data_IF_010792638214
#
_entry.id   IF_010792638214
#
_cell.length_a   1.000
_cell.length_b   1.000
_cell.length_c   1.000
_cell.angle_alpha   90.00
_cell.angle_beta   90.00
_cell.angle_gamma   90.00
#
_symmetry.space_group_name_H-M   'P 1'
#
loop_
_entity.id
_entity.type
_entity.pdbx_description
1 polymer ?
#
# COMPACT_ATOMS: atom_id res chain seq x y z
N UNK A 1 13.65 -47.56 -23.14
CA UNK A 1 14.66 -46.09 -22.27
C UNK A 1 13.72 -45.33 -21.97
N UNK A 2 13.64 -44.35 -20.58
CA UNK A 2 13.06 -43.55 -19.75
C UNK A 2 14.03 -42.32 -19.82
N UNK A 3 14.12 -41.15 -20.78
CA UNK A 3 14.65 -40.37 -20.15
C UNK A 3 14.72 -39.91 -18.51
N UNK A 4 15.83 -39.79 -17.80
CA UNK A 4 15.84 -39.09 -16.71
C UNK A 4 15.40 -37.62 -16.62
N UNK A 5 14.67 -36.99 -15.65
CA UNK A 5 14.29 -35.88 -15.13
C UNK A 5 15.34 -34.56 -14.56
N UNK A 6 16.10 -34.04 -15.70
CA UNK A 6 16.82 -32.93 -14.80
C UNK A 6 16.15 -32.21 -13.81
N UNK A 7 17.27 -32.08 -12.40
CA UNK A 7 17.34 -31.48 -11.56
C UNK A 7 17.13 -30.32 -11.65
N UNK A 8 16.85 -29.10 -11.45
CA UNK A 8 16.93 -27.94 -11.02
C UNK A 8 18.15 -27.63 -10.66
N UNK A 9 18.71 -26.57 -10.54
CA UNK A 9 19.91 -25.51 -10.29
C UNK A 9 20.11 -24.92 -9.23
N UNK A 10 20.47 -25.59 -8.25
CA UNK A 10 20.25 -24.40 -7.00
C UNK A 10 21.28 -23.58 -7.22
N UNK A 11 20.86 -22.38 -7.17
CA UNK A 11 21.37 -20.78 -7.39
C UNK A 11 22.04 -20.24 -6.19
N UNK A 12 22.56 -21.09 -5.00
CA UNK A 12 22.84 -20.72 -3.56
C UNK A 12 24.38 -20.69 -3.94
N UNK A 13 24.95 -19.66 -3.89
CA UNK A 13 26.34 -18.93 -3.47
C UNK A 13 26.95 -17.83 -4.62
N UNK A 14 27.47 -16.53 -3.55
CA UNK A 14 28.41 -15.95 -3.67
C UNK A 14 28.90 -14.49 -3.58
N UNK A 15 28.42 -13.87 -2.40
CA UNK A 15 29.10 -12.79 -2.01
C UNK A 15 30.77 -12.44 -1.49
N UNK A 16 31.30 -12.97 -2.19
CA UNK A 16 32.68 -12.51 -2.24
C UNK A 16 33.75 -10.88 -2.52
N UNK A 17 32.98 -10.36 -1.41
CA UNK A 17 34.41 -9.00 -1.17
C UNK A 17 35.45 -8.78 -2.14
N UNK A 18 35.56 -7.75 -2.47
CA UNK A 18 36.82 -7.60 -3.29
C UNK A 18 36.63 -5.60 -3.00
N UNK A 19 37.23 -4.96 -2.53
CA UNK A 19 37.24 -3.13 -2.48
C UNK A 19 37.78 -2.27 -2.96
N UNK A 20 38.34 -1.34 -2.88
CA UNK A 20 39.23 -0.62 -3.35
C UNK A 20 38.62 0.42 -4.61
N UNK A 21 38.57 1.29 -4.65
CA UNK A 21 39.17 2.73 -4.81
C UNK A 21 39.54 2.99 -6.13
N UNK A 22 39.39 4.77 -6.11
CA UNK A 22 39.75 5.85 -7.37
C UNK A 22 38.43 6.46 -8.05
N UNK A 23 38.06 7.58 -7.86
CA UNK A 23 38.37 9.06 -7.71
C UNK A 23 37.95 9.19 -8.98
N UNK A 24 37.36 11.09 -8.36
CA UNK A 24 37.47 11.86 -9.64
C UNK A 24 37.17 13.32 -8.69
N UNK A 25 37.92 14.18 -8.83
CA UNK A 25 38.05 15.86 -9.02
C UNK A 25 37.86 16.08 -10.18
N UNK A 26 36.45 17.16 -10.12
CA UNK A 26 36.52 17.86 -11.28
C UNK A 26 36.44 18.91 -11.09
N UNK A 27 37.53 19.93 -11.04
CA UNK A 27 37.83 21.33 -11.19
C UNK A 27 37.86 21.61 -12.81
N UNK A 28 37.08 23.11 -12.96
CA UNK A 28 37.15 23.08 -14.15
C UNK A 28 36.67 24.94 -13.74
N UNK A 29 37.82 25.72 -14.12
CA UNK A 29 37.99 27.43 -14.10
C UNK A 29 37.38 27.90 -15.48
N UNK A 30 36.59 28.82 -15.32
CA UNK A 30 37.36 29.97 -16.26
C UNK A 30 36.20 31.50 -16.07
N UNK A 31 36.34 32.50 -15.92
CA UNK A 31 35.93 33.90 -16.18
C UNK A 31 35.72 34.84 -15.20
N UNK A 32 37.27 35.64 -15.10
CA UNK A 32 37.30 36.58 -14.12
C UNK A 32 37.12 38.17 -15.13
N UNK A 33 35.96 39.39 -14.54
CA UNK A 33 36.32 40.53 -14.97
C UNK A 33 36.22 41.34 -13.41
N UNK A 34 37.20 42.16 -12.85
CA UNK A 34 37.24 43.13 -12.36
C UNK A 34 36.46 44.24 -12.91
N UNK A 35 36.50 45.79 -12.28
CA UNK A 35 36.60 46.36 -11.13
C UNK A 35 36.03 47.71 -10.90
N UNK A 36 35.02 48.07 -9.78
CA UNK A 36 35.86 49.57 -9.45
C UNK A 36 34.74 49.94 -7.92
N UNK A 37 35.34 50.86 -7.50
CA UNK A 37 34.67 51.05 -6.01
C UNK A 37 33.62 51.93 -5.93
N UNK A 38 33.23 52.52 -4.83
CA UNK A 38 33.11 53.64 -3.70
C UNK A 38 32.58 53.68 -2.94
N UNK A 39 33.19 53.50 -1.55
CA UNK A 39 32.83 54.06 0.14
C UNK A 39 31.76 55.31 -0.35
N UNK A 40 31.18 55.14 1.47
CA UNK A 40 30.62 56.52 1.53
C UNK A 40 30.01 55.75 3.23
N UNK A 41 30.49 56.92 3.90
CA UNK A 41 30.48 56.43 5.52
C UNK A 41 29.78 57.39 6.49
N UNK A 42 28.31 56.85 6.70
CA UNK A 42 27.77 57.39 7.72
C UNK A 42 26.88 58.40 8.00
N UNK A 43 26.26 59.00 9.41
CA UNK A 43 26.25 58.56 10.39
C UNK A 43 24.13 58.24 10.89
N UNK A 44 24.61 57.65 11.80
CA UNK A 44 23.79 57.62 13.43
C UNK A 44 22.44 58.17 13.22
N UNK A 45 21.09 57.93 13.74
CA UNK A 45 20.55 58.08 14.60
C UNK A 45 19.98 56.65 15.92
N UNK A 46 20.30 56.81 17.18
CA UNK A 46 19.67 55.78 18.03
C UNK A 46 17.45 56.44 17.92
N UNK A 47 16.94 56.16 18.20
CA UNK A 47 15.36 56.15 18.72
C UNK A 47 15.24 55.06 19.52
N UNK A 48 15.04 55.19 20.81
CA UNK A 48 14.22 53.97 21.61
C UNK A 48 12.83 54.32 21.84
N UNK A 49 12.30 53.53 21.29
CA UNK A 49 10.66 53.43 21.67
C UNK A 49 10.33 52.24 22.36
N UNK A 50 10.03 51.93 23.47
CA UNK A 50 9.52 50.73 24.60
C UNK A 50 7.90 51.47 23.97
N UNK A 51 6.93 50.10 23.99
CA UNK A 51 5.50 50.27 24.02
C UNK A 51 4.71 49.48 23.05
N UNK A 52 3.89 48.07 23.82
CA UNK A 52 2.62 47.66 23.68
C UNK A 52 2.66 46.84 22.82
N UNK A 53 2.33 45.48 23.25
CA UNK A 53 1.75 44.22 22.66
C UNK A 53 0.52 44.28 21.89
N UNK A 54 0.51 43.55 20.46
CA UNK A 54 -0.44 43.48 19.57
C UNK A 54 -0.60 41.96 19.88
N UNK A 55 -1.23 41.46 20.35
CA UNK A 55 -1.97 39.88 20.41
C UNK A 55 -2.44 40.05 19.10
N UNK A 56 -2.77 38.78 18.47
CA UNK A 56 -3.44 38.08 17.98
C UNK A 56 -3.40 37.57 16.65
N UNK A 57 -3.89 36.85 15.45
CA UNK A 57 -4.42 36.08 14.27
C UNK A 57 -3.00 35.96 13.67
N UNK A 58 -2.04 35.43 13.37
CA UNK A 58 -1.72 34.54 12.90
C UNK A 58 -1.77 32.89 13.14
N UNK A 59 -1.50 31.91 12.66
CA UNK A 59 -1.73 30.46 12.70
C UNK A 59 -2.81 29.92 13.18
N UNK A 60 -3.84 29.81 12.08
CA UNK A 60 -4.92 28.67 12.00
C UNK A 60 -4.13 28.09 11.49
N UNK A 61 -3.00 27.02 12.10
CA UNK A 61 -2.59 25.57 11.31
C UNK A 61 -2.90 25.05 12.92
N UNK A 62 -4.18 24.01 12.23
CA UNK A 62 -4.76 23.50 13.59
C UNK A 62 -3.71 22.34 14.14
N UNK A 63 -3.01 22.56 15.38
CA UNK A 63 -1.55 21.76 15.60
C UNK A 63 -2.58 20.50 15.74
N UNK A 64 -2.92 19.04 14.66
CA UNK A 64 -2.56 17.91 15.44
C UNK A 64 -2.15 17.49 16.16
N UNK A 65 -3.08 17.62 17.21
CA UNK A 65 -2.67 17.58 18.97
C UNK A 65 -2.29 16.15 18.82
N UNK A 66 -0.66 16.35 19.47
CA UNK A 66 -0.04 14.88 19.22
C UNK A 66 -0.87 13.84 19.86
N UNK A 67 -1.45 12.83 19.60
CA UNK A 67 -1.93 11.86 19.90
C UNK A 67 -1.23 11.33 20.76
N UNK A 68 -1.58 10.81 21.87
CA UNK A 68 -1.51 10.02 23.14
C UNK A 68 -0.08 9.28 22.93
N UNK A 69 1.12 9.02 23.64
CA UNK A 69 2.13 7.83 23.11
C UNK A 69 1.22 6.51 22.78
N UNK A 70 1.40 6.33 21.74
CA UNK A 70 0.47 4.83 21.34
C UNK A 70 1.28 4.15 20.92
N UNK A 71 1.07 3.15 19.93
CA UNK A 71 2.18 1.77 19.59
C UNK A 71 3.04 2.69 18.97
N UNK A 72 4.46 2.53 18.87
CA UNK A 72 5.41 3.41 18.24
C UNK A 72 5.43 2.77 16.58
N UNK A 73 4.71 3.11 15.55
CA UNK A 73 5.01 2.36 14.28
C UNK A 73 6.33 2.49 13.51
N UNK A 74 6.53 1.64 12.45
CA UNK A 74 8.17 2.08 11.95
C UNK A 74 7.47 2.07 10.45
N UNK A 75 8.39 2.61 9.70
CA UNK A 75 8.79 2.10 8.52
C UNK A 75 9.27 1.04 7.95
N UNK A 76 8.49 0.04 6.97
CA UNK A 76 9.12 -1.14 6.28
C UNK A 76 10.83 -0.84 6.41
N UNK A 77 11.73 -1.82 7.38
CA UNK A 77 12.78 -2.00 7.14
C UNK A 77 13.34 -2.40 5.25
N UNK A 78 14.70 -2.00 5.61
CA UNK A 78 15.28 -3.22 4.21
C UNK A 78 15.02 -4.57 3.87
N UNK A 79 15.03 -5.02 5.42
CA UNK A 79 14.79 -6.46 4.91
C UNK A 79 12.76 -7.28 5.11
N UNK A 80 12.26 -6.18 5.72
CA UNK A 80 11.19 -6.20 5.15
C UNK A 80 10.57 -6.26 4.03
N UNK A 81 10.60 -5.17 3.24
CA UNK A 81 10.80 -4.37 1.57
C UNK A 81 11.69 -6.38 0.54
N UNK A 82 12.56 -6.43 1.35
CA UNK A 82 13.48 -7.74 0.14
C UNK A 82 12.49 -8.65 0.54
N UNK A 83 11.86 -8.87 1.93
CA UNK A 83 10.82 -9.96 2.16
C UNK A 83 9.68 -9.94 1.19
N UNK A 84 8.44 -8.66 1.09
CA UNK A 84 7.70 -8.12 0.41
C UNK A 84 8.00 -8.75 -0.77
N UNK A 85 8.76 -7.96 -1.33
CA UNK A 85 9.06 -8.48 -3.29
C UNK A 85 9.76 -9.79 -3.68
N UNK A 86 10.30 -10.75 -2.25
CA UNK A 86 10.24 -11.70 -2.39
C UNK A 86 9.39 -12.58 -2.64
N UNK A 87 8.23 -12.14 -1.64
CA UNK A 87 7.18 -13.30 -0.80
C UNK A 87 5.88 -13.00 -2.30
N UNK A 88 6.33 -11.68 -3.08
CA UNK A 88 4.86 -11.86 -4.06
C UNK A 88 5.65 -11.38 -5.30
N UNK A 89 6.29 -12.30 -5.69
CA UNK A 89 7.15 -13.01 -6.83
C UNK A 89 5.55 -13.23 -8.11
N UNK A 90 4.45 -13.38 -8.32
CA UNK A 90 3.63 -13.69 -9.58
C UNK A 90 3.73 -12.78 -10.42
N UNK A 91 3.70 -13.80 -11.09
CA UNK A 91 3.39 -12.59 -12.54
C UNK A 91 2.76 -12.59 -13.59
N UNK A 92 1.55 -12.03 -13.13
CA UNK A 92 0.30 -11.52 -14.08
C UNK A 92 0.65 -10.88 -14.95
N UNK A 93 0.92 -10.98 -15.42
CA UNK A 93 1.28 -9.79 -16.74
C UNK A 93 2.53 -10.79 -17.67
N UNK A 94 2.28 -10.72 -18.86
CA UNK A 94 3.00 -11.30 -20.15
C UNK A 94 4.64 -10.13 -20.63
N UNK A 95 5.33 -11.07 -20.70
CA UNK A 95 6.95 -10.82 -20.15
C UNK A 95 7.17 -9.14 -20.67
N UNK A 96 6.45 -9.04 -22.21
CA UNK A 96 6.65 -7.59 -22.68
C UNK A 96 6.40 -6.56 -21.85
N UNK A 97 5.22 -6.88 -21.06
CA UNK A 97 5.19 -5.72 -19.36
C UNK A 97 6.13 -5.60 -18.78
N UNK A 98 6.78 -6.87 -18.56
CA UNK A 98 8.25 -6.85 -17.34
C UNK A 98 9.74 -6.26 -17.70
N UNK A 99 9.75 -6.11 -19.03
CA UNK A 99 11.09 -5.59 -19.39
C UNK A 99 10.89 -4.53 -20.60
N UNK A 100 11.94 -3.63 -20.09
CA UNK A 100 12.04 -2.69 -21.22
C UNK A 100 13.77 -2.46 -21.64
N UNK A 101 14.09 -3.18 -22.61
CA UNK A 101 15.31 -3.59 -23.10
C UNK A 101 16.31 -2.06 -23.11
N UNK A 102 17.50 -2.17 -22.60
CA UNK A 102 19.00 -1.41 -22.54
C UNK A 102 19.68 -1.38 -21.56
N UNK A 103 20.91 -1.19 -22.49
CA UNK A 103 21.96 -1.27 -21.95
C UNK A 103 22.37 -0.02 -20.38
N UNK A 104 21.63 0.57 -20.15
CA UNK A 104 21.91 1.64 -18.58
C UNK A 104 20.51 1.86 -18.01
N UNK A 105 19.93 0.89 -17.70
CA UNK A 105 18.42 0.54 -17.13
C UNK A 105 17.23 0.66 -17.85
N UNK A 106 16.77 -0.65 -17.40
CA UNK A 106 15.40 -0.66 -17.88
C UNK A 106 14.33 -0.83 -16.29
N UNK A 107 13.02 0.06 -16.29
CA UNK A 107 12.36 -0.47 -15.55
C UNK A 107 11.14 0.06 -15.64
N UNK A 108 10.19 -0.22 -15.34
CA UNK A 108 8.55 -0.75 -14.49
C UNK A 108 7.92 -1.87 -14.85
N UNK A 109 7.64 -2.67 -13.94
CA UNK A 109 6.74 -2.36 -12.43
C UNK A 109 7.02 -2.18 -11.01
N UNK A 110 7.16 -1.01 -10.95
CA UNK A 110 6.46 -0.50 -9.49
C UNK A 110 6.21 -1.56 -8.58
N UNK A 111 5.40 -2.53 -9.12
CA UNK A 111 4.62 -4.00 -8.64
C UNK A 111 5.34 -5.20 -8.52
N UNK A 112 4.65 -5.27 -7.58
CA UNK A 112 4.42 -6.88 -7.35
C UNK A 112 3.69 -7.24 -6.66
N UNK A 113 3.46 -8.84 -7.25
CA UNK A 113 1.89 -9.81 -7.37
C UNK A 113 1.92 -11.25 -6.27
N UNK A 114 0.84 -11.38 -5.68
CA UNK A 114 0.23 -11.89 -5.71
C UNK A 114 -1.14 -12.71 -5.41
N UNK A 115 -1.16 -14.09 -6.17
CA UNK A 115 -2.55 -14.71 -6.13
C UNK A 115 -2.88 -15.20 -5.01
N UNK A 116 -4.03 -14.80 -4.41
CA UNK A 116 -4.90 -14.76 -3.07
C UNK A 116 -6.39 -15.74 -3.85
N UNK A 117 -6.62 -15.77 -4.72
CA UNK A 117 -7.32 -16.89 -5.23
C UNK A 117 -7.25 -17.05 -6.73
N UNK A 118 -8.28 -18.21 -7.09
CA UNK A 118 -8.47 -18.17 -9.13
C UNK A 118 -8.47 -16.62 -9.97
N UNK A 119 -9.18 -16.09 -9.09
CA UNK A 119 -9.39 -14.99 -9.35
C UNK A 119 -9.10 -13.81 -8.99
N UNK A 120 -8.22 -13.47 -8.34
CA UNK A 120 -8.39 -12.30 -7.24
C UNK A 120 -6.57 -12.34 -7.14
N UNK A 121 -6.09 -11.34 -7.23
CA UNK A 121 -4.47 -11.01 -6.92
C UNK A 121 -4.29 -9.62 -6.20
N UNK A 122 -3.49 -9.19 -4.89
CA UNK A 122 -3.16 -8.76 -4.23
C UNK A 122 -1.37 -7.87 -4.76
N UNK A 123 -1.70 -6.12 -5.14
CA UNK A 123 -0.19 -6.06 -5.44
C UNK A 123 0.09 -5.08 -4.68
N UNK A 124 1.73 -4.80 -4.47
CA UNK A 124 2.29 -3.97 -3.33
C UNK A 124 2.86 -2.87 -4.72
N UNK A 125 2.72 -1.83 -4.64
CA UNK A 125 3.01 -0.56 -5.67
C UNK A 125 4.18 0.16 -4.79
N UNK A 126 5.46 0.22 -5.29
CA UNK A 126 6.96 0.86 -4.02
C UNK A 126 7.14 2.63 -5.03
N UNK A 127 7.97 3.15 -4.00
CA UNK A 127 8.23 4.54 -4.37
C UNK A 127 9.35 4.33 -5.84
N UNK A 128 9.82 3.27 -5.96
CA UNK A 128 11.04 3.30 -6.86
C UNK A 128 10.91 2.13 -8.01
N UNK A 129 11.33 2.68 -8.97
CA UNK A 129 10.81 1.63 -10.56
C UNK A 129 11.36 0.32 -10.44
N UNK A 130 12.39 -0.05 -9.91
CA UNK A 130 12.80 -1.43 -9.45
C UNK A 130 12.72 -1.68 -8.13
N UNK A 131 11.48 -2.66 -7.87
CA UNK A 131 11.15 -3.15 -6.20
C UNK A 131 12.04 -3.46 -5.74
N UNK A 132 13.56 -4.00 -6.72
CA UNK A 132 14.75 -4.46 -5.59
C UNK A 132 15.36 -3.44 -4.83
N UNK A 133 15.01 -2.24 -5.61
CA UNK A 133 15.25 -0.49 -5.13
C UNK A 133 14.72 0.27 -4.06
N UNK A 134 13.64 -0.41 -3.90
CA UNK A 134 12.69 0.57 -3.28
C UNK A 134 12.67 1.04 -1.65
N UNK A 135 12.78 1.79 -0.96
CA UNK A 135 12.58 2.38 0.02
C UNK A 135 11.41 2.66 0.66
N UNK A 136 9.90 2.77 0.29
CA UNK A 136 8.95 2.61 0.95
C UNK A 136 7.96 2.35 -0.40
N UNK A 137 6.18 1.28 0.58
CA UNK A 137 5.50 1.30 -0.07
C UNK A 137 4.49 2.13 -0.01
N UNK A 138 4.18 2.99 -1.54
CA UNK A 138 3.15 3.98 -2.27
C UNK A 138 2.01 3.27 -2.20
N UNK A 139 1.60 2.17 -2.53
CA UNK A 139 -0.15 1.37 -2.51
C UNK A 139 -0.13 0.06 -1.86
N UNK A 140 -1.10 -0.48 -1.63
CA UNK A 140 -1.47 -1.81 -1.60
C UNK A 140 -2.69 -1.89 -2.63
N UNK A 141 -2.82 -2.93 -3.59
CA UNK A 141 -4.05 -2.70 -4.64
C UNK A 141 -3.98 -4.22 -4.48
N UNK A 142 -5.83 -4.48 -4.82
CA UNK A 142 -6.35 -5.80 -5.03
C UNK A 142 -6.93 -5.53 -6.48
N UNK A 143 -6.33 -6.95 -7.28
CA UNK A 143 -6.92 -7.09 -8.64
C UNK A 143 -7.47 -7.58 -8.70
N UNK A 144 -8.92 -7.84 -9.31
CA UNK A 144 -10.08 -9.03 -9.81
C UNK A 144 -9.62 -9.10 -11.53
N UNK A 145 -9.78 -10.56 -11.48
CA UNK A 145 -9.66 -10.83 -13.44
C UNK A 145 -11.30 -10.70 -13.58
N UNK A 146 -11.12 -9.69 -14.84
CA UNK A 146 -12.55 -9.40 -16.03
C UNK A 146 -11.65 -9.37 -17.25
N UNK A 147 -12.79 -8.78 -17.79
CA UNK A 147 -12.35 -8.10 -19.09
C UNK A 147 -13.08 -6.63 -19.21
N UNK A 148 -12.58 -5.79 -20.04
CA UNK A 148 -12.60 -3.94 -19.79
C UNK A 148 -13.94 -3.98 -20.23
N UNK A 149 -14.93 -3.71 -20.07
CA UNK A 149 -16.47 -3.79 -19.86
C UNK A 149 -17.31 -3.12 -18.84
N UNK A 150 -18.06 -2.24 -18.68
CA UNK A 150 -18.76 -1.70 -17.82
C UNK A 150 -19.73 -2.94 -16.40
N UNK A 151 -19.86 -4.07 -17.59
CA UNK A 151 -20.54 -5.11 -17.09
C UNK A 151 -19.03 -6.26 -16.33
N UNK A 152 -17.87 -6.02 -16.59
CA UNK A 152 -16.92 -6.77 -15.68
C UNK A 152 -16.17 -6.01 -14.98
N UNK A 153 -16.51 -4.83 -14.66
CA UNK A 153 -15.87 -4.06 -13.81
C UNK A 153 -16.61 -4.08 -12.24
N UNK A 154 -16.00 -4.82 -10.74
CA UNK A 154 -17.06 -5.35 -10.11
C UNK A 154 -17.53 -4.41 -9.55
N UNK A 155 -16.90 -3.20 -9.01
CA UNK A 155 -17.86 -1.88 -8.18
C UNK A 155 -17.57 -0.88 -8.51
N UNK A 156 -17.42 0.36 -8.35
CA UNK A 156 -17.18 1.59 -8.52
C UNK A 156 -15.59 1.97 -7.75
N UNK A 157 -15.56 1.19 -6.92
CA UNK A 157 -14.00 1.25 -6.21
C UNK A 157 -13.07 0.70 -6.99
N UNK A 158 -13.02 -0.03 -8.22
CA UNK A 158 -12.14 -0.76 -8.99
C UNK A 158 -11.92 0.15 -10.35
N UNK A 159 -11.53 1.73 -10.09
CA UNK A 159 -11.40 2.56 -11.46
C UNK A 159 -10.80 2.31 -12.23
N UNK A 160 -9.12 1.15 -11.90
CA UNK A 160 -8.20 1.26 -13.17
C UNK A 160 -8.46 -0.29 -13.43
N UNK A 161 -8.13 -0.44 -14.72
CA UNK A 161 -7.94 -1.65 -15.69
C UNK A 161 -6.33 -1.97 -16.16
N UNK A 162 -5.95 -2.82 -16.16
CA UNK A 162 -4.37 -3.20 -16.97
C UNK A 162 -4.44 -4.68 -17.12
N UNK A 163 -4.50 -4.66 -18.63
CA UNK A 163 -4.39 -5.65 -19.61
C UNK A 163 -3.30 -6.74 -18.91
N UNK A 164 -3.65 -7.92 -19.24
CA UNK A 164 -2.85 -8.72 -19.00
C UNK A 164 -1.56 -8.84 -19.86
N UNK A 165 -1.95 -8.51 -20.74
CA UNK A 165 -1.27 -8.62 -22.13
C UNK A 165 -0.87 -7.68 -22.70
N UNK A 166 -0.05 -6.86 -23.12
CA UNK A 166 0.21 -5.96 -23.66
C UNK A 166 1.70 -5.48 -24.63
N UNK A 167 1.84 -4.62 -25.47
CA UNK A 167 3.43 -4.37 -25.55
C UNK A 167 3.96 -3.04 -25.36
N UNK A 168 4.28 -3.69 -23.45
CA UNK A 168 4.72 -2.54 -22.72
C UNK A 168 3.68 -2.35 -21.49
N UNK A 169 4.24 -1.93 -20.43
CA UNK A 169 3.40 -1.57 -19.21
C UNK A 169 2.26 -0.59 -19.60
N UNK A 170 3.08 0.81 -20.14
CA UNK A 170 2.32 1.51 -20.31
C UNK A 170 1.25 1.53 -21.45
N UNK A 171 1.37 0.17 -22.40
CA UNK A 171 0.48 0.07 -23.06
C UNK A 171 -0.79 -0.78 -22.55
N UNK A 172 -0.61 -1.45 -21.19
CA UNK A 172 -1.62 -2.41 -20.25
C UNK A 172 -2.59 -1.44 -19.75
N UNK A 173 -2.49 -0.33 -19.60
CA UNK A 173 -3.57 0.58 -19.40
C UNK A 173 -4.61 0.32 -20.15
N UNK A 174 -5.81 -0.10 -19.46
CA UNK A 174 -7.13 0.17 -19.99
C UNK A 174 -7.24 -0.98 -21.28
N UNK A 175 -8.01 -0.51 -21.89
CA UNK A 175 -7.55 -1.59 -23.60
C UNK A 175 -9.21 -1.21 -24.79
N UNK A 176 -9.53 -2.21 -25.74
CA UNK A 176 -10.87 -1.64 -26.16
C UNK A 176 -11.55 -2.83 -25.54
N UNK A 177 -12.81 -2.79 -25.67
CA UNK A 177 -13.48 -3.53 -25.39
C UNK A 177 -13.78 -5.16 -25.53
N UNK A 178 -13.70 -5.52 -24.26
CA UNK A 178 -13.50 -7.24 -24.26
C UNK A 178 -12.38 -7.24 -24.02
N UNK A 179 -10.66 -6.93 -23.72
CA UNK A 179 -9.59 -7.38 -23.49
C UNK A 179 -9.93 -7.58 -22.33
N UNK A 180 -9.07 -8.61 -22.33
CA UNK A 180 -8.76 -9.66 -20.77
C UNK A 180 -7.74 -8.31 -19.94
N UNK A 181 -7.96 -8.80 -18.60
CA UNK A 181 -7.01 -8.03 -17.59
C UNK A 181 -7.32 -8.05 -16.21
N UNK A 182 -7.17 -7.23 -15.54
CA UNK A 182 -7.70 -6.43 -13.65
C UNK A 182 -7.94 -5.95 -14.12
N UNK A 183 -9.19 -5.63 -13.30
CA UNK A 183 -10.01 -4.19 -12.89
C UNK A 183 -9.35 -4.34 -11.31
N UNK A 184 -8.71 -3.13 -11.15
CA UNK A 184 -7.68 -2.73 -9.82
C UNK A 184 -7.97 -1.93 -8.98
N UNK A 185 -8.09 -1.76 -7.34
CA UNK A 185 -8.22 -0.85 -6.48
C UNK A 185 -6.89 -0.56 -5.94
N UNK A 186 -6.91 0.49 -5.57
CA UNK A 186 -5.76 1.12 -5.15
C UNK A 186 -5.90 2.16 -3.94
N UNK A 187 -5.30 1.81 -3.09
CA UNK A 187 -4.85 1.81 -1.33
C UNK A 187 -3.59 2.73 -1.20
N UNK A 188 -4.20 4.05 -1.00
CA UNK A 188 -2.33 4.61 -0.68
C UNK A 188 -1.91 4.53 0.90
N UNK A 189 -1.01 4.12 1.09
CA UNK A 189 -0.38 3.90 2.54
C UNK A 189 0.43 4.56 3.23
N UNK A 190 0.67 5.89 2.56
CA UNK A 190 1.60 7.33 2.74
C UNK A 190 1.23 8.53 2.16
N UNK A 191 1.46 9.56 2.67
CA UNK A 191 1.19 10.66 1.84
C UNK A 191 2.06 10.52 0.63
N UNK A 192 1.49 10.59 -0.65
CA UNK A 192 2.40 10.52 -1.97
C UNK A 192 2.16 11.84 -3.04
N UNK A 193 3.20 11.62 -3.66
CA UNK A 193 2.87 13.05 -4.80
C UNK A 193 2.82 12.12 -6.04
N UNK A 194 2.14 12.48 -7.13
CA UNK A 194 1.80 11.69 -8.12
C UNK A 194 1.36 12.69 -8.78
N UNK A 195 2.38 12.65 -10.33
CA UNK A 195 2.05 13.73 -11.02
C UNK A 195 0.27 13.48 -11.47
N UNK A 196 -0.06 12.72 -11.78
CA UNK A 196 -1.89 12.49 -12.17
C UNK A 196 -2.70 13.04 -10.72
N UNK A 197 -2.21 13.75 -9.66
CA UNK A 197 -2.93 14.34 -8.71
C UNK A 197 -2.59 15.56 -8.16
N UNK A 198 -3.26 16.44 -8.33
CA UNK A 198 -3.41 17.77 -8.04
C UNK A 198 -2.67 18.25 -6.93
N UNK A 199 -2.96 17.39 -5.76
CA UNK A 199 -2.58 17.51 -4.77
C UNK A 199 -1.85 16.16 -3.92
N UNK A 200 -1.32 16.21 -2.61
CA UNK A 200 -0.95 14.99 -2.39
C UNK A 200 -1.82 14.13 -1.85
N UNK A 201 -1.72 12.49 -2.23
CA UNK A 201 -2.52 11.72 -1.69
C UNK A 201 -2.28 11.40 -0.19
N UNK A 202 -3.23 11.47 0.54
CA UNK A 202 -3.48 10.58 2.12
C UNK A 202 -3.62 9.17 2.40
N UNK A 203 -3.36 8.59 3.19
CA UNK A 203 -3.58 7.19 3.45
C UNK A 203 -4.84 6.97 3.36
N UNK A 204 -5.73 6.53 2.05
CA UNK A 204 -7.21 6.38 2.07
C UNK A 204 -6.89 5.22 0.58
N UNK A 205 -8.70 5.06 -0.04
CA UNK A 205 -9.25 4.57 -0.62
C UNK A 205 -8.86 5.95 -2.39
N UNK A 206 -7.89 5.62 -3.30
CA UNK A 206 -7.50 6.21 -4.20
C UNK A 206 -8.18 6.15 -5.65
N UNK A 207 -9.39 6.81 -5.43
CA UNK A 207 -10.66 6.55 -6.46
C UNK A 207 -10.33 7.54 -7.85
N UNK A 208 -8.74 8.11 -7.50
CA UNK A 208 -8.12 8.58 -8.33
C UNK A 208 -6.58 8.53 -9.20
N UNK A 209 -6.49 7.47 -8.61
CA UNK A 209 -5.57 6.63 -9.78
C UNK A 209 -5.65 5.94 -10.74
N UNK A 210 -5.40 6.83 -11.83
CA UNK A 210 -5.12 6.58 -13.40
C UNK A 210 -6.63 5.83 -14.02
N UNK A 211 -7.55 6.23 -13.46
CA UNK A 211 -8.95 5.64 -14.26
C UNK A 211 -8.80 5.15 -15.16
N UNK A 212 -9.76 4.08 -15.75
CA UNK A 212 -9.78 3.80 -16.73
C UNK A 212 -11.42 3.28 -16.73
N UNK A 213 -11.75 4.68 -17.75
CA UNK A 213 -13.77 4.03 -17.70
C UNK A 213 -13.89 3.44 -18.80
N UNK A 214 -14.76 1.88 -19.02
CA UNK A 214 -15.09 1.21 -19.58
C UNK A 214 -16.15 1.87 -20.29
N UNK A 215 -15.98 1.05 -21.40
CA UNK A 215 -17.48 1.34 -22.53
C UNK A 215 -18.55 0.02 -21.81
N UNK A 216 -19.59 0.31 -22.67
CA UNK A 216 -20.65 -0.55 -22.50
C UNK A 216 -20.34 -1.99 -23.45
N UNK A 217 -20.08 -3.21 -23.17
CA UNK A 217 -19.86 -4.51 -23.74
C UNK A 217 -20.94 -5.06 -24.31
N UNK A 218 -21.20 -6.04 -24.86
CA UNK A 218 -21.81 -7.27 -25.88
C UNK A 218 -21.86 -8.31 -24.34
N UNK A 219 -20.75 -8.61 -23.81
CA UNK A 219 -20.53 -9.66 -22.78
C UNK A 219 -20.29 -9.64 -21.71
N UNK A 220 -20.84 -9.93 -20.65
CA UNK A 220 -20.87 -10.19 -19.29
C UNK A 220 -19.17 -10.54 -18.04
N UNK A 221 -19.08 -10.85 -17.60
CA UNK A 221 -18.08 -10.73 -16.81
C UNK A 221 -17.38 -12.55 -17.28
N UNK A 222 -16.24 -12.66 -18.18
CA UNK A 222 -15.31 -13.28 -18.62
C UNK A 222 -14.26 -13.53 -17.60
N UNK A 223 -13.65 -14.74 -16.81
CA UNK A 223 -12.93 -15.14 -16.26
C UNK A 223 -11.87 -16.08 -17.24
N UNK A 224 -12.68 -17.19 -17.83
CA UNK A 224 -12.33 -18.37 -18.71
C UNK A 224 -11.03 -18.05 -19.34
N UNK A 225 -10.16 -17.34 -18.42
CA UNK A 225 -8.56 -17.14 -19.65
C UNK A 225 -7.42 -17.43 -18.49
N UNK A 226 -6.38 -18.07 -18.74
CA UNK A 226 -5.61 -18.26 -17.95
C UNK A 226 -4.39 -17.70 -17.63
N UNK A 227 -3.68 -16.88 -16.67
CA UNK A 227 -2.51 -15.30 -16.82
C UNK A 227 -1.75 -16.36 -17.18
N UNK A 228 -0.86 -15.11 -17.72
CA UNK A 228 0.60 -15.40 -18.24
C UNK A 228 1.74 -16.29 -17.69
N UNK A 229 1.98 -15.86 -16.16
CA UNK A 229 2.35 -16.39 -15.15
C UNK A 229 2.10 -17.85 -14.50
N UNK A 230 0.83 -17.85 -14.63
CA UNK A 230 0.12 -18.97 -14.02
C UNK A 230 0.09 -18.63 -12.49
N UNK A 231 0.04 -19.52 -11.74
CA UNK A 231 0.22 -19.12 -10.02
C UNK A 231 -1.18 -18.50 -9.55
N UNK A 232 -2.11 -18.45 -10.42
CA UNK A 232 -3.73 -18.91 -9.53
C UNK A 232 -3.78 -19.73 -9.15
N UNK A 233 -4.51 -19.29 -7.92
CA UNK A 233 -4.92 -20.17 -6.70
C UNK A 233 -4.79 -19.31 -4.83
N UNK A 234 -5.45 -20.36 -4.60
CA UNK A 234 -5.07 -19.64 -2.83
C UNK A 234 -3.64 -19.53 -2.52
N UNK A 235 -3.34 -18.72 -1.15
CA UNK A 235 -1.49 -19.27 -0.75
C UNK A 235 -1.72 -20.20 -0.59
N UNK A 236 -0.54 -21.05 -0.58
CA UNK A 236 0.16 -22.38 0.01
C UNK A 236 0.19 -22.18 0.97
N UNK A 237 0.35 -23.29 2.23
CA UNK A 237 0.71 -23.42 3.60
C UNK A 237 2.12 -22.54 4.01
N UNK A 238 3.48 -22.59 2.89
CA UNK A 238 4.37 -22.27 2.58
C UNK A 238 4.37 -20.69 2.65
N UNK A 239 3.34 -20.24 1.26
CA UNK A 239 3.49 -18.49 1.24
C UNK A 239 2.92 -18.48 2.69
N UNK A 240 1.86 -18.17 2.96
CA UNK A 240 1.02 -18.25 4.16
C UNK A 240 1.81 -17.88 5.59
N UNK A 241 2.74 -18.77 5.70
CA UNK A 241 3.89 -18.83 7.30
C UNK A 241 4.60 -17.77 6.27
N UNK A 242 5.35 -17.69 5.48
CA UNK A 242 6.05 -16.73 5.37
C UNK A 242 5.62 -14.73 5.13
N UNK A 243 4.54 -15.04 4.59
CA UNK A 243 3.55 -13.92 4.95
C UNK A 243 3.11 -13.76 6.54
N UNK A 244 2.87 -14.46 7.15
CA UNK A 244 2.30 -14.22 8.51
C UNK A 244 4.05 -13.95 9.71
N UNK A 245 5.09 -14.31 8.91
CA UNK A 245 6.47 -14.46 9.55
C UNK A 245 6.73 -12.60 9.29
N UNK A 246 6.25 -12.17 8.06
CA UNK A 246 6.74 -10.82 7.83
C UNK A 246 5.79 -9.56 8.33
N UNK A 247 4.59 -10.05 8.82
CA UNK A 247 3.67 -9.14 9.30
C UNK A 247 3.37 -9.26 10.56
N UNK A 248 4.52 -9.11 11.58
CA UNK A 248 4.68 -9.68 13.02
C UNK A 248 4.50 -8.68 13.69
N UNK A 249 3.74 -7.71 13.42
CA UNK A 249 3.88 -6.37 14.48
C UNK A 249 2.63 -6.41 15.20
N UNK A 250 3.17 -5.74 16.98
CA UNK A 250 2.24 -5.81 17.84
C UNK A 250 1.57 -4.42 17.92
N UNK A 251 0.15 -3.99 17.53
CA UNK A 251 0.20 -2.40 17.74
C UNK A 251 -1.00 -2.87 19.11
N UNK A 252 -1.87 -3.56 19.65
CA UNK A 252 -2.48 -3.72 20.81
C UNK A 252 -2.00 -4.36 21.73
N UNK A 253 -2.72 -3.52 22.83
CA UNK A 253 -2.39 -4.26 24.04
C UNK A 253 -2.58 -5.40 24.24
N UNK A 254 -1.84 -6.06 25.84
CA UNK A 254 -1.33 -7.56 25.74
C UNK A 254 -2.66 -8.26 26.06
N UNK A 255 -4.33 -7.47 26.13
CA UNK A 255 -5.43 -7.75 26.70
C UNK A 255 -6.30 -8.16 25.40
N UNK A 256 -5.83 -7.37 24.74
CA UNK A 256 -6.21 -7.94 23.10
C UNK A 256 -5.41 -8.99 22.62
N UNK A 257 -4.09 -9.24 22.55
CA UNK A 257 -3.37 -10.05 22.00
C UNK A 257 -3.39 -11.62 22.78
N UNK A 258 -4.29 -11.53 23.59
CA UNK A 258 -4.29 -12.56 24.71
C UNK A 258 -6.06 -13.00 24.70
N UNK A 259 -6.97 -12.81 23.56
CA UNK A 259 -7.69 -13.26 23.79
C UNK A 259 -8.28 -14.75 23.36
N UNK A 260 -8.25 -15.28 24.92
CA UNK A 260 -8.93 -17.07 24.68
C UNK A 260 -7.65 -17.92 24.26
N UNK A 261 -6.46 -17.53 23.82
CA UNK A 261 -5.39 -18.67 23.79
C UNK A 261 -5.42 -18.77 22.11
N UNK A 262 -6.04 -17.41 21.21
CA UNK A 262 -5.48 -17.32 19.80
C UNK A 262 -5.59 -15.30 19.25
N UNK A 263 -4.47 -15.33 19.00
CA UNK A 263 -4.36 -14.13 18.05
C UNK A 263 -5.29 -13.25 17.54
N UNK A 264 -6.03 -12.39 17.08
CA UNK A 264 -6.79 -12.06 16.41
C UNK A 264 -6.22 -13.03 14.70
N UNK A 265 -7.63 -13.72 14.00
CA UNK A 265 -7.36 -14.15 12.55
C UNK A 265 -6.35 -12.59 11.94
N UNK A 266 -5.55 -11.78 12.45
CA UNK A 266 -5.07 -10.90 11.81
C UNK A 266 -3.79 -10.79 11.75
N UNK A 267 -2.79 -10.47 10.81
CA UNK A 267 -1.63 -9.86 11.01
C UNK A 267 -1.49 -8.48 10.84
N UNK A 268 -0.07 -8.05 11.29
CA UNK A 268 -0.70 -7.03 11.48
C UNK A 268 1.07 -5.90 10.44
N UNK A 269 1.88 -5.11 9.60
CA UNK A 269 3.18 -4.39 9.19
C UNK A 269 2.40 -3.18 9.41
N UNK A 270 3.56 -2.43 10.51
CA UNK A 270 3.25 -1.15 9.87
C UNK A 270 4.09 -0.64 8.54
N UNK A 271 3.72 0.58 7.74
CA UNK A 271 4.54 0.93 6.81
C UNK A 271 4.56 2.09 7.06
N UNK A 272 4.61 3.09 8.13
CA UNK A 272 5.01 4.18 8.58
C UNK A 272 4.40 3.99 10.17
N UNK A 273 4.89 5.71 10.40
CA UNK A 273 4.16 5.82 12.18
C UNK A 273 2.87 5.56 12.37
N UNK A 274 1.86 6.27 11.46
CA UNK A 274 0.63 6.00 11.79
C UNK A 274 -0.19 4.92 10.92
N UNK A 275 0.31 4.04 10.38
CA UNK A 275 -0.48 3.70 8.93
C UNK A 275 0.37 2.21 8.92
N UNK A 276 -0.95 1.23 8.94
CA UNK A 276 -0.55 -0.36 9.38
C UNK A 276 -1.36 -1.30 7.83
N UNK A 277 -0.48 -2.08 7.30
CA UNK A 277 -1.30 -3.23 6.39
C UNK A 277 -1.63 -4.31 7.03
N UNK A 278 -2.50 -5.29 7.24
CA UNK A 278 -2.97 -5.98 8.06
C UNK A 278 -3.38 -7.40 6.39
N UNK A 279 -3.50 -8.46 6.98
CA UNK A 279 -3.88 -9.60 6.31
C UNK A 279 -4.80 -10.08 7.31
N UNK A 280 -6.18 -11.02 6.91
CA UNK A 280 -7.13 -11.10 7.89
C UNK A 280 -7.22 -13.02 6.87
N UNK A 281 -7.40 -13.70 7.86
CA UNK A 281 -7.56 -15.37 7.66
C UNK A 281 -8.95 -15.38 7.65
N UNK A 282 -9.30 -16.62 7.39
CA UNK A 282 -10.23 -17.36 7.72
C UNK A 282 -10.18 -18.27 9.05
N UNK A 283 -9.43 -18.25 9.56
CA UNK A 283 -9.25 -19.19 10.97
C UNK A 283 -8.70 -18.25 11.86
N UNK A 284 -9.26 -18.40 13.47
CA UNK A 284 -8.48 -17.54 14.68
C UNK A 284 -7.14 -17.61 14.14
N UNK A 285 -5.92 -18.62 14.34
CA UNK A 285 -4.88 -18.97 14.24
C UNK A 285 -4.71 -18.77 12.80
N UNK A 286 -3.74 -17.97 12.09
CA UNK A 286 -3.47 -17.85 10.53
C UNK A 286 -2.41 -19.25 10.01
N UNK A 287 -1.64 -19.51 11.18
CA UNK A 287 -0.88 -20.57 11.28
C UNK A 287 -2.25 -22.19 10.64
N UNK A 288 -3.08 -22.07 10.79
CA UNK A 288 -3.95 -23.26 10.45
C UNK A 288 -4.96 -22.48 9.78
N UNK A 289 -4.93 -21.31 8.91
CA UNK A 289 -6.05 -20.53 8.17
C UNK A 289 -5.46 -21.45 6.94
N UNK A 290 -6.94 -21.75 6.34
CA UNK A 290 -6.86 -22.03 4.74
C UNK A 290 -7.06 -21.00 3.81
N UNK A 291 -7.57 -19.62 3.87
CA UNK A 291 -7.59 -19.10 3.07
C UNK A 291 -7.57 -17.25 3.41
N UNK A 292 -6.93 -16.51 3.04
CA UNK A 292 -6.82 -14.82 3.17
C UNK A 292 -8.41 -14.59 2.51
N UNK A 293 -8.60 -13.50 3.32
CA UNK A 293 -9.90 -13.49 2.98
C UNK A 293 -10.57 -11.81 3.43
N UNK A 294 -9.51 -10.92 4.07
CA UNK A 294 -9.84 -9.82 3.88
C UNK A 294 -7.64 -9.01 3.69
N UNK A 295 -7.95 -8.50 2.90
CA UNK A 295 -6.84 -7.57 2.92
C UNK A 295 -6.70 -5.69 3.30
N UNK A 296 -5.83 -4.86 3.66
CA UNK A 296 -6.58 -3.73 3.91
C UNK A 296 -5.25 -2.81 4.73
N UNK A 297 -5.83 -1.77 5.46
CA UNK A 297 -4.96 -0.77 6.17
C UNK A 297 -5.67 -0.46 7.06
N UNK A 298 -4.63 0.09 8.13
CA UNK A 298 -5.29 0.85 9.16
C UNK A 298 -4.91 2.17 9.25
N UNK A 299 -5.45 3.32 9.29
CA UNK A 299 -4.39 4.36 9.98
C UNK A 299 -5.08 5.01 11.22
N UNK A 300 -3.75 5.17 12.01
CA UNK A 300 -3.98 5.76 12.82
C UNK A 300 -5.07 6.89 13.28
N UNK A 301 -5.98 7.03 14.07
CA UNK A 301 -6.88 7.92 15.07
C UNK A 301 -7.39 8.42 15.91
N UNK A 302 -8.56 9.45 16.58
CA UNK A 302 -9.13 9.09 17.28
C UNK A 302 -10.51 8.59 16.79
N UNK A 303 -11.55 8.44 18.01
CA UNK A 303 -12.59 7.65 17.50
C UNK A 303 -13.90 8.94 17.40
N UNK A 304 -13.06 9.87 16.38
CA UNK A 304 -14.11 11.06 15.88
C UNK A 304 -14.16 10.91 14.06
N UNK A 305 -15.55 11.55 13.70
CA UNK A 305 -15.84 11.26 12.66
C UNK A 305 -14.74 12.39 11.67
N UNK A 306 -14.48 13.65 11.65
CA UNK A 306 -13.17 14.48 11.71
C UNK A 306 -11.87 13.86 11.26
N UNK A 307 -11.56 12.79 12.13
CA UNK A 307 -10.66 11.93 12.17
C UNK A 307 -10.59 10.74 11.47
N UNK A 308 -11.40 10.53 10.83
CA UNK A 308 -11.40 9.01 9.98
C UNK A 308 -11.45 9.38 8.77
N UNK A 309 -10.43 8.85 8.11
CA UNK A 309 -10.13 9.12 6.31
C UNK A 309 -11.26 8.63 5.62
N UNK A 310 -11.54 8.83 4.77
CA UNK A 310 -12.48 8.78 3.92
C UNK A 310 -13.56 7.97 4.11
N UNK A 311 -14.87 8.45 5.18
CA UNK A 311 -15.78 8.46 5.78
C UNK A 311 -16.48 6.76 5.23
N UNK A 312 -17.12 6.86 3.89
CA UNK A 312 -17.13 5.90 3.27
C UNK A 312 -16.90 4.25 3.24
N UNK A 313 -15.46 4.47 3.30
CA UNK A 313 -14.60 2.88 3.17
C UNK A 313 -13.81 3.05 4.38
N UNK A 314 -13.60 3.78 5.58
CA UNK A 314 -12.79 3.76 7.10
C UNK A 314 -14.40 3.25 7.87
N UNK A 315 -15.46 2.67 7.65
CA UNK A 315 -16.56 2.25 8.37
C UNK A 315 -16.01 1.31 10.07
N UNK A 316 -15.00 0.67 9.89
CA UNK A 316 -14.45 0.21 11.32
C UNK A 316 -13.58 1.25 11.78
N UNK A 317 -13.36 0.99 13.58
CA UNK A 317 -12.50 1.74 14.56
C UNK A 317 -12.03 0.19 15.46
N UNK A 318 -10.83 0.60 15.77
CA UNK A 318 -10.36 -0.97 16.63
C UNK A 318 -9.68 0.16 17.54
N UNK A 319 -9.60 -0.04 18.84
CA UNK A 319 -9.43 0.70 19.84
C UNK A 319 -7.49 -0.04 19.89
N UNK A 320 -6.41 0.61 20.14
CA UNK A 320 -5.52 -0.15 20.52
C UNK A 320 -4.93 -0.49 22.17
N UNK A 321 -5.54 0.43 22.75
CA UNK A 321 -5.99 0.05 24.45
C UNK A 321 -7.92 -0.37 24.33
N UNK A 322 -7.90 -1.95 24.63
CA UNK A 322 -9.00 -2.10 25.63
C UNK A 322 -9.06 -3.29 26.79
N UNK A 323 -9.42 -4.20 27.40
CA UNK A 323 -9.64 -4.96 28.31
C UNK A 323 -9.86 -6.49 27.46
N UNK A 324 -10.13 -6.26 26.06
CA UNK A 324 -10.49 -7.86 25.30
C UNK A 324 -10.63 -7.33 24.11
N UNK A 325 -10.14 -7.75 22.92
CA UNK A 325 -10.78 -7.49 21.71
C UNK A 325 -11.88 -7.78 21.06
N UNK A 326 -12.72 -8.15 21.64
CA UNK A 326 -14.02 -7.72 21.39
C UNK A 326 -14.49 -6.16 21.58
N UNK A 327 -14.09 -5.99 23.10
CA UNK A 327 -14.32 -4.73 23.49
C UNK A 327 -13.39 -3.06 22.95
N UNK A 328 -12.42 -3.96 22.20
CA UNK A 328 -11.88 -2.48 21.30
C UNK A 328 -12.31 -2.74 20.03
N UNK A 329 -13.54 -3.03 19.27
CA UNK A 329 -14.41 -2.85 18.60
C UNK A 329 -14.88 -1.20 18.84
N UNK A 330 -14.63 -0.21 18.25
CA UNK A 330 -15.41 0.92 18.35
C UNK A 330 -14.67 2.19 19.13
N UNK A 331 -15.57 2.99 19.80
CA UNK A 331 -15.03 3.76 20.98
C UNK A 331 -16.38 4.21 21.84
N UNK A 332 -16.16 4.99 22.94
CA UNK A 332 -17.09 5.05 23.71
C UNK A 332 -17.32 6.85 24.13
N UNK A 333 -16.14 7.42 23.74
CA UNK A 333 -15.72 8.69 23.47
C UNK A 333 -14.54 9.43 22.75
N UNK A 334 -14.63 10.70 22.22
CA UNK A 334 -14.14 11.32 21.09
C UNK A 334 -12.60 11.13 21.88
N UNK A 335 -11.58 10.77 23.00
CA UNK A 335 -10.37 11.09 23.11
C UNK A 335 -9.79 9.97 23.17
N UNK A 336 -10.30 8.60 22.63
CA UNK A 336 -10.08 6.83 22.78
C UNK A 336 -9.46 7.37 21.27
N UNK A 337 -8.40 6.26 21.21
CA UNK A 337 -7.32 6.33 20.66
C UNK A 337 -7.36 4.65 19.80
N UNK A 338 -7.24 4.66 18.67
CA UNK A 338 -6.96 3.43 17.55
C UNK A 338 -6.25 3.94 15.80
N UNK A 339 -7.40 2.42 15.34
CA UNK A 339 -7.04 2.72 13.97
C UNK A 339 -8.37 2.72 13.20
N UNK A 340 -8.57 3.45 12.49
CA UNK A 340 -10.00 3.30 11.01
C UNK A 340 -9.04 2.72 10.05
N UNK A 341 -9.88 1.57 9.96
CA UNK A 341 -9.38 0.41 9.11
C UNK A 341 -10.78 0.31 8.00
N UNK A 342 -9.65 -0.12 6.68
CA UNK A 342 -10.74 -0.06 5.60
C UNK A 342 -10.53 -1.96 5.30
N UNK A 343 -11.73 -2.33 5.29
CA UNK A 343 -11.34 -3.95 4.99
C UNK A 343 -11.94 -4.72 3.19
N UNK A 344 -10.84 -4.57 2.71
CA UNK A 344 -11.04 -5.15 1.58
C UNK A 344 -11.11 -6.70 0.84
N UNK A 345 -12.00 -6.91 0.89
CA UNK A 345 -12.70 -8.58 0.47
C UNK A 345 -11.51 -9.22 -0.37
N UNK A 346 -10.74 -9.98 -0.67
CA UNK A 346 -9.91 -10.86 -1.51
C UNK A 346 -10.55 -11.89 -2.21
N UNK A 347 -12.09 -12.22 -1.72
CA UNK A 347 -13.29 -13.45 -2.35
C UNK A 347 -14.25 -13.37 -2.25
N UNK A 348 -15.02 -13.66 -2.55
CA UNK A 348 -16.55 -13.92 -1.77
C UNK A 348 -16.59 -14.59 -0.73
N UNK A 349 -17.20 -14.19 0.02
CA UNK A 349 -17.77 -14.50 1.81
C UNK A 349 -19.15 -14.79 2.21
N UNK A 350 -19.25 -15.43 3.34
CA UNK A 350 -20.68 -15.33 3.98
C UNK A 350 -20.42 -14.73 5.27
N UNK A 351 -20.71 -13.48 5.45
CA UNK A 351 -20.58 -13.08 6.57
C UNK A 351 -21.95 -13.39 7.62
N UNK A 352 -21.46 -12.64 8.99
CA UNK A 352 -22.78 -12.47 9.52
C UNK A 352 -23.83 -11.28 9.05
N UNK A 353 -22.99 -10.26 8.95
CA UNK A 353 -23.92 -9.08 7.88
C UNK A 353 -24.28 -9.81 6.40
N UNK A 354 -24.24 -10.40 5.65
CA UNK A 354 -24.41 -10.57 4.52
C UNK A 354 -23.62 -11.82 3.31
N UNK A 355 -23.85 -11.59 2.24
CA UNK A 355 -22.92 -12.43 1.50
C UNK A 355 -21.96 -10.60 0.46
N UNK A 356 -20.66 -10.99 0.92
CA UNK A 356 -19.78 -10.05 0.51
C UNK A 356 -19.04 -9.95 -1.00
N UNK A 357 -18.82 -9.12 -1.65
CA UNK A 357 -18.43 -9.55 -2.84
C UNK A 357 -17.17 -9.10 -2.83
N UNK A 358 -15.86 -9.60 -4.01
CA UNK A 358 -14.30 -9.01 -3.83
C UNK A 358 -14.55 -7.27 -4.02
N UNK A 359 -14.24 -6.75 -3.00
CA UNK A 359 -14.32 -5.11 -3.07
C UNK A 359 -13.78 -4.88 -1.65
N UNK A 360 -14.19 -3.27 -1.36
CA UNK A 360 -14.58 -2.72 -0.20
C UNK A 360 -15.85 -3.12 0.68
N UNK A 361 -15.49 -4.05 1.94
CA UNK A 361 -16.58 -4.28 2.30
C UNK A 361 -16.87 -3.06 3.83
N UNK A 362 -17.67 -2.40 3.04
CA UNK A 362 -18.18 -1.15 4.05
C UNK A 362 -19.22 -1.23 5.28
N UNK A 363 -19.91 -2.81 5.27
CA UNK A 363 -20.46 -3.55 6.12
C UNK A 363 -19.76 -4.28 6.98
N UNK A 364 -18.46 -4.65 7.21
CA UNK A 364 -17.30 -4.94 7.93
C UNK A 364 -17.75 -4.09 9.74
N UNK A 365 -18.39 -4.73 10.37
CA UNK A 365 -18.94 -4.45 11.51
C UNK A 365 -18.48 -2.70 12.05
N UNK A 366 -19.01 -2.19 11.13
CA UNK A 366 -19.11 -0.55 11.16
C UNK A 366 -19.24 -0.22 12.70
N UNK A 367 -18.97 0.69 13.15
CA UNK A 367 -18.20 1.56 14.07
C UNK A 367 -18.57 3.08 14.25
N UNK A 368 -19.52 3.37 14.43
CA UNK A 368 -20.46 4.62 14.10
C UNK A 368 -19.68 5.72 15.16
N UNK A 369 -19.15 6.45 14.82
CA UNK A 369 -18.54 7.78 15.95
C UNK A 369 -19.74 8.43 16.40
N UNK A 370 -20.10 9.14 17.30
CA UNK A 370 -20.93 9.72 17.80
C UNK A 370 -20.93 11.34 17.36
#
# INVERSE_FOLDING_TARGET
MVPEPTRPVDRRRLLAAIGAGSALTIAGCLGEEETDAETDDGPREEDESEGEADDGDEDEAAELTSLEPGPDGQSLSEEDLASLVADFDDQPMNDDQHEIEGEDRSYTPRHVWKWVSDETLIGLHFDEPNPEEATALDYITIGKKGVFTEESQPDEEFTHFHQHTADGWEAGHGGETGDEGYWLTHIAVREIEYPFHDEPIEPMVDYGFMPTPPEDGSDGHDTDWDAPGGGEGGLSDEQRDELVDVFDDEWANDAQQEANGYTPSHVWKFVGDDVLVFLHFDEPNPEEANDLIYFGIGVRGQFLDDDRPQSDDFTHFHLWEADSWEAGHGGQDPDQHGFWLVHHAVRPLEMPWGDVEVGIDREFMPTPPE
#
